data_IF_611866566586
#
_entry.id   IF_611866566586
#
_cell.length_a   1.000
_cell.length_b   1.000
_cell.length_c   1.000
_cell.angle_alpha   90.00
_cell.angle_beta   90.00
_cell.angle_gamma   90.00
#
_symmetry.space_group_name_H-M   'P 1'
#
loop_
_entity.id
_entity.type
_entity.pdbx_description
1 polymer ?
#
# COMPACT_ATOMS: atom_id res chain seq x y z
N UNK A 1 3.22 -2.57 8.33
CA UNK A 1 2.34 -2.52 6.82
C UNK A 1 2.12 -1.49 6.93
N UNK A 2 2.10 -1.56 5.50
CA UNK A 2 1.33 -0.04 4.51
C UNK A 2 0.23 0.05 4.32
N UNK A 3 -0.45 1.07 4.11
CA UNK A 3 -1.47 1.20 2.92
C UNK A 3 -1.48 2.15 2.22
N UNK A 4 -1.52 2.07 0.67
CA UNK A 4 -1.40 2.63 -0.30
C UNK A 4 -2.64 2.99 -1.05
N UNK A 5 -2.85 4.46 -1.29
CA UNK A 5 -4.29 4.90 -1.32
C UNK A 5 -4.18 5.10 -3.16
N UNK A 6 -4.72 4.27 -3.57
CA UNK A 6 -4.94 3.76 -5.00
C UNK A 6 -6.75 4.20 -5.23
N UNK A 7 -7.37 5.42 -4.91
CA UNK A 7 -8.73 5.38 -4.81
C UNK A 7 -9.00 6.02 -6.37
N UNK A 8 -8.37 6.44 -6.94
CA UNK A 8 -8.04 6.73 -8.45
C UNK A 8 -8.05 5.47 -9.57
N UNK A 9 -8.18 4.76 -8.63
CA UNK A 9 -7.82 3.29 -9.56
C UNK A 9 -6.98 3.41 -11.07
N UNK A 10 -5.68 3.74 -10.45
CA UNK A 10 -5.02 4.35 -11.59
C UNK A 10 -4.47 3.05 -12.11
N UNK A 11 -4.19 1.86 -13.06
CA UNK A 11 -3.77 0.71 -13.97
C UNK A 11 -2.80 1.04 -14.41
N UNK A 12 -2.23 0.15 -13.25
CA UNK A 12 -0.04 0.47 -13.45
C UNK A 12 0.23 -0.24 -14.91
N UNK A 13 -0.62 -1.65 -14.77
CA UNK A 13 -0.13 -1.93 -16.23
C UNK A 13 -0.17 -1.47 -17.42
N UNK A 14 -1.47 -0.22 -17.49
CA UNK A 14 -1.59 0.56 -18.66
C UNK A 14 -0.43 1.84 -18.64
N UNK A 15 -0.76 2.05 -17.46
CA UNK A 15 0.38 3.10 -17.25
C UNK A 15 2.23 2.72 -17.37
N UNK A 16 2.40 1.80 -17.15
CA UNK A 16 3.81 1.32 -17.38
C UNK A 16 3.84 -0.22 -17.84
N UNK A 17 3.87 -0.02 -19.15
CA UNK A 17 3.63 -1.33 -19.88
C UNK A 17 4.97 -2.17 -20.23
N UNK A 18 5.70 -1.52 -19.88
CA UNK A 18 7.05 -2.34 -19.89
C UNK A 18 7.51 -2.58 -18.66
N UNK A 19 6.81 -2.42 -17.55
CA UNK A 19 7.66 -2.57 -15.94
C UNK A 19 6.19 -3.67 -15.69
N UNK A 20 6.90 -4.93 -14.98
CA UNK A 20 6.47 -6.01 -14.45
C UNK A 20 5.93 -5.52 -13.12
N UNK A 21 4.67 -6.11 -12.87
CA UNK A 21 4.79 -5.96 -11.14
C UNK A 21 4.49 -4.70 -10.64
N UNK A 22 4.64 -3.52 -11.12
CA UNK A 22 4.44 -2.23 -10.52
C UNK A 22 3.25 -2.00 -10.00
N UNK A 23 3.17 -1.71 -8.33
CA UNK A 23 1.58 -2.18 -7.28
C UNK A 23 1.59 -0.65 -7.48
N UNK A 24 2.04 0.32 -7.25
CA UNK A 24 2.00 1.70 -6.46
C UNK A 24 2.63 2.68 -7.38
N UNK A 25 2.48 3.91 -7.68
CA UNK A 25 3.44 4.86 -7.30
C UNK A 25 3.38 6.27 -6.91
N UNK A 26 4.50 7.31 -6.74
CA UNK A 26 4.41 8.52 -5.85
C UNK A 26 5.37 9.65 -7.01
N UNK A 27 4.87 10.59 -7.29
CA UNK A 27 5.85 11.33 -7.83
C UNK A 27 6.42 12.17 -6.33
N UNK A 28 7.78 12.73 -6.80
CA UNK A 28 8.07 13.57 -6.06
C UNK A 28 7.65 14.82 -4.78
N UNK A 29 6.67 15.60 -6.07
CA UNK A 29 5.59 16.63 -5.21
C UNK A 29 4.62 16.17 -4.10
N UNK A 30 3.79 14.63 -4.49
CA UNK A 30 3.47 14.09 -3.41
C UNK A 30 4.61 13.64 -2.42
N UNK A 31 5.37 13.18 -2.33
CA UNK A 31 6.52 12.80 -1.34
C UNK A 31 6.86 13.88 -0.51
N UNK A 32 6.75 15.38 -1.57
CA UNK A 32 7.21 16.68 -0.41
C UNK A 32 6.36 17.21 0.36
N UNK A 33 4.78 16.62 0.00
CA UNK A 33 3.96 16.33 1.31
C UNK A 33 4.23 15.57 2.55
N UNK A 34 4.43 16.06 3.57
CA UNK A 34 4.95 15.72 5.17
C UNK A 34 3.74 14.48 5.17
N UNK A 35 2.65 14.45 4.86
CA UNK A 35 1.75 13.02 5.10
C UNK A 35 2.34 11.74 4.47
N UNK A 36 2.88 11.68 3.64
CA UNK A 36 3.56 10.63 2.71
C UNK A 36 5.15 10.56 3.63
N UNK A 37 5.66 11.21 4.47
CA UNK A 37 6.51 10.68 5.14
C UNK A 37 7.04 9.16 5.50
N UNK A 38 6.09 8.36 5.80
CA UNK A 38 5.79 6.93 5.64
C UNK A 38 6.62 6.13 4.74
N UNK A 39 6.45 7.04 3.45
CA UNK A 39 7.09 6.15 1.99
C UNK A 39 8.38 5.95 2.39
N UNK A 40 9.34 6.72 2.63
CA UNK A 40 10.73 6.59 2.93
C UNK A 40 10.81 5.65 4.13
N UNK A 41 9.91 4.69 4.51
CA UNK A 41 10.19 3.36 5.86
C UNK A 41 9.87 2.17 5.00
N UNK A 42 9.65 2.43 3.61
CA UNK A 42 9.18 1.12 2.54
C UNK A 42 10.48 0.93 2.39
N UNK A 43 10.58 -0.56 2.22
CA UNK A 43 11.98 -0.97 1.92
C UNK A 43 11.61 -2.66 1.25
N UNK A 44 12.49 -3.11 0.32
CA UNK A 44 12.90 -4.49 -0.27
C UNK A 44 11.90 -5.52 1.21
N UNK A 45 10.76 -6.61 1.01
CA UNK A 45 10.27 -7.09 1.93
C UNK A 45 9.33 -6.53 2.43
N UNK A 46 8.69 -5.08 2.61
CA UNK A 46 8.03 -4.57 3.55
C UNK A 46 5.95 -5.37 2.86
N UNK A 47 5.53 -5.03 3.74
CA UNK A 47 4.20 -5.67 3.54
C UNK A 47 3.21 -4.48 3.02
N UNK A 48 2.29 -4.17 1.85
CA UNK A 48 1.49 -3.48 1.66
C UNK A 48 0.38 -3.84 1.43
N UNK A 49 -0.53 -3.17 1.51
CA UNK A 49 -2.20 -3.28 1.01
C UNK A 49 -2.13 -2.23 0.09
N UNK A 50 -3.43 -2.24 -1.31
CA UNK A 50 -3.13 -1.48 -2.37
C UNK A 50 -4.93 -1.37 -1.85
N UNK A 51 -5.23 0.15 -1.54
CA UNK A 51 -6.94 0.16 -1.69
C UNK A 51 -7.27 1.18 -2.54
N UNK A 52 -8.25 0.10 -3.32
CA UNK A 52 -8.86 0.12 -4.90
C UNK A 52 -9.65 1.43 -4.75
N UNK A 53 -10.32 2.37 -5.51
CA UNK A 53 -11.30 3.12 -6.25
C UNK A 53 -12.61 2.59 -5.20
N UNK A 54 -13.10 1.61 -5.19
CA UNK A 54 -13.97 1.47 -4.23
C UNK A 54 -13.74 1.27 -2.33
N UNK A 55 -12.70 1.87 -2.17
CA UNK A 55 -12.28 2.17 -1.10
C UNK A 55 -12.64 0.58 -0.15
N UNK A 56 -12.37 -0.70 -0.74
CA UNK A 56 -12.10 -1.84 -0.39
C UNK A 56 -10.04 -2.24 -0.59
N UNK A 57 -10.17 -3.07 0.68
CA UNK A 57 -8.75 -3.96 1.17
C UNK A 57 -8.85 -5.53 0.12
N UNK A 58 -8.38 -5.29 -0.68
CA UNK A 58 -8.08 -7.09 -0.98
C UNK A 58 -7.16 -8.17 -0.93
N UNK A 59 -6.30 -7.68 -1.56
CA UNK A 59 -4.67 -8.13 -1.85
C UNK A 59 -3.64 -7.26 -1.31
N UNK A 60 -2.99 -8.09 -0.34
CA UNK A 60 -1.57 -7.61 0.37
C UNK A 60 -0.44 -8.30 -0.59
N UNK A 61 0.52 -7.38 -1.29
CA UNK A 61 2.10 -7.64 -2.01
C UNK A 61 2.84 -7.88 -1.05
N UNK A 62 4.37 -8.07 -0.84
CA UNK A 62 5.57 -8.21 -0.61
C UNK A 62 6.36 -6.90 -1.65
N UNK A 63 6.70 -6.39 -0.84
CA UNK A 63 7.46 -4.95 -1.67
C UNK A 63 8.82 -5.92 -2.05
N UNK A 64 9.41 -5.77 -3.37
CA UNK A 64 10.40 -6.20 -3.94
C UNK A 64 11.08 -5.35 -4.72
N UNK A 65 11.02 -4.25 -4.70
CA UNK A 65 12.11 -3.47 -5.52
C UNK A 65 11.16 -1.56 -5.18
N UNK A 66 12.01 -0.52 -5.08
CA UNK A 66 11.15 0.86 -5.15
C UNK A 66 12.46 1.07 -6.62
N UNK A 67 11.98 1.96 -7.46
CA UNK A 67 12.53 2.66 -8.20
C UNK A 67 12.27 3.31 -8.57
N UNK A 68 12.89 5.20 -8.98
CA UNK A 68 12.90 6.24 -9.75
C UNK A 68 13.17 5.93 -10.91
N UNK A 69 11.94 6.67 -12.16
CA UNK A 69 11.94 6.85 -13.17
C UNK A 69 13.33 7.77 -13.82
N UNK A 70 13.81 8.28 -13.57
CA UNK A 70 14.59 9.38 -14.23
C UNK A 70 14.30 10.12 -14.17
N UNK A 71 12.79 9.94 -14.92
CA UNK A 71 12.51 11.45 -16.23
C UNK A 71 11.77 12.38 -14.82
N UNK A 72 11.78 13.62 -14.82
CA UNK A 72 11.37 14.30 -14.02
C UNK A 72 10.15 15.18 -14.86
N UNK A 73 9.01 15.21 -14.16
CA UNK A 73 7.62 16.17 -15.06
C UNK A 73 7.80 16.96 -14.33
N UNK A 74 7.56 18.22 -14.99
CA UNK A 74 7.36 19.86 -15.28
C UNK A 74 6.84 20.46 -14.00
N UNK A 75 5.82 19.24 -13.18
CA UNK A 75 4.56 19.73 -12.63
C UNK A 75 4.60 19.00 -11.33
N UNK A 76 5.31 17.90 -11.16
CA UNK A 76 5.31 16.55 -10.25
C UNK A 76 6.68 15.97 -9.96
N UNK A 77 7.80 16.12 -10.66
CA UNK A 77 8.87 16.23 -10.43
C UNK A 77 9.44 14.47 -11.27
N UNK A 78 9.93 13.84 -10.37
CA UNK A 78 10.59 12.15 -10.68
C UNK A 78 9.26 11.59 -10.01
N UNK A 79 9.29 10.50 -10.98
CA UNK A 79 7.75 9.16 -10.40
C UNK A 79 9.15 8.58 -9.91
N UNK A 80 8.17 7.52 -8.73
CA UNK A 80 8.70 6.69 -7.87
C UNK A 80 7.74 5.26 -7.98
N UNK A 81 8.38 4.00 -8.72
CA UNK A 81 7.55 3.26 -9.04
C UNK A 81 7.72 2.10 -7.91
N UNK A 82 6.66 1.78 -7.38
CA UNK A 82 6.72 0.48 -6.16
C UNK A 82 6.27 -0.96 -6.72
N UNK A 83 7.25 -1.73 -6.34
CA UNK A 83 7.27 -3.35 -7.27
C UNK A 83 6.91 -4.17 -6.05
N UNK A 84 6.35 -5.16 -5.89
CA UNK A 84 5.83 -6.54 -5.70
C UNK A 84 4.71 -7.08 -5.75
N UNK A 85 4.59 -8.39 -5.46
CA UNK A 85 4.19 -9.59 -5.53
C UNK A 85 3.10 -9.60 -4.59
N UNK A 86 1.80 -10.14 -5.41
CA UNK A 86 0.93 -10.68 -4.58
C UNK A 86 0.68 -12.15 -3.40
N UNK A 87 1.15 -12.13 -2.31
CA UNK A 87 1.49 -12.53 -1.51
C UNK A 87 0.15 -13.52 -0.59
N UNK A 88 -0.90 -12.36 -0.16
CA UNK A 88 -2.19 -13.01 0.82
C UNK A 88 -3.47 -11.92 -0.36
N UNK A 89 -4.47 -12.41 0.34
CA UNK A 89 -5.97 -11.92 0.10
C UNK A 89 -6.91 -11.95 0.90
N UNK A 90 -7.48 -10.97 1.21
CA UNK A 90 -9.20 -10.88 2.47
C UNK A 90 -10.19 -11.04 1.43
N UNK A 91 -10.57 -12.42 1.97
CA UNK A 91 -11.76 -13.12 1.29
C UNK A 91 -12.70 -13.45 2.39
N UNK A 92 -14.13 -12.60 2.49
CA UNK A 92 -14.06 -11.47 1.53
C UNK A 92 -13.84 -10.18 1.33
N UNK A 93 -13.51 -9.28 0.37
CA UNK A 93 -12.72 -7.93 0.55
C UNK A 93 -13.65 -6.88 1.49
N UNK A 94 -13.34 -6.35 2.47
CA UNK A 94 -13.28 -5.17 3.00
C UNK A 94 -13.26 -4.00 2.88
N UNK A 95 -14.21 -3.26 2.84
CA UNK A 95 -14.31 -1.85 2.86
C UNK A 95 -13.39 -1.12 3.91
N UNK A 96 -12.35 -0.86 3.86
CA UNK A 96 -11.50 -0.36 4.29
C UNK A 96 -11.72 -0.02 5.38
N UNK A 97 -12.83 1.25 5.46
CA UNK A 97 -13.80 1.99 6.52
C UNK A 97 -13.43 1.06 7.90
N UNK A 98 -14.58 0.11 7.97
CA UNK A 98 -15.00 -0.73 7.97
C UNK A 98 -13.77 -1.55 8.98
N UNK A 99 -13.04 -2.23 7.74
CA UNK A 99 -12.04 -3.05 7.72
C UNK A 99 -10.81 -2.74 9.47
N UNK A 100 -10.51 -1.20 9.38
CA UNK A 100 -10.03 -0.20 10.36
C UNK A 100 -10.54 0.48 11.45
N UNK A 101 -11.95 0.32 11.31
CA UNK A 101 -12.51 0.12 12.57
C UNK A 101 -12.77 -1.07 13.48
N UNK A 102 -12.77 -1.63 12.91
CA UNK A 102 -12.92 -3.00 13.39
C UNK A 102 -11.61 -3.02 14.47
N UNK A 103 -10.46 -3.08 13.48
CA UNK A 103 -9.13 -3.42 14.20
C UNK A 103 -8.67 -2.16 15.48
N UNK A 104 -9.89 -0.97 15.11
CA UNK A 104 -9.52 0.39 15.84
C UNK A 104 -8.09 1.14 15.75
N UNK A 105 -7.86 0.87 14.74
CA UNK A 105 -6.61 1.83 13.79
C UNK A 105 -6.36 2.88 14.31
N UNK A 106 -5.56 3.73 14.84
CA UNK A 106 -5.66 4.67 15.06
C UNK A 106 -4.26 5.58 13.83
N UNK A 107 -4.80 6.62 13.20
CA UNK A 107 -3.39 7.08 12.64
C UNK A 107 -3.98 8.83 12.03
N UNK A 108 -2.84 9.34 12.17
CA UNK A 108 -2.75 10.95 11.85
C UNK A 108 -3.78 10.63 10.84
N UNK A 109 -3.76 10.57 9.75
CA UNK A 109 -3.60 10.87 8.43
C UNK A 109 -4.76 9.43 7.87
N UNK A 110 -5.39 9.28 9.15
CA UNK A 110 -6.24 7.91 8.41
C UNK A 110 -7.56 8.89 9.26
N UNK A 111 -7.89 9.69 8.87
CA UNK A 111 -9.41 10.15 9.70
C UNK A 111 -10.64 9.78 9.82
N UNK A 112 -11.06 9.18 10.59
CA UNK A 112 -12.53 8.29 10.24
C UNK A 112 -12.44 7.18 8.91
N UNK A 113 -11.05 6.76 9.24
CA UNK A 113 -11.11 5.68 8.48
C UNK A 113 -10.80 5.77 7.16
N UNK A 114 -10.10 7.09 6.77
CA UNK A 114 -10.41 7.30 5.89
C UNK A 114 -8.66 8.09 5.04
N UNK A 115 -7.74 8.31 3.91
CA UNK A 115 -6.91 8.93 3.78
C UNK A 115 -7.28 10.09 4.12
N UNK A 116 -6.68 11.08 4.52
CA UNK A 116 -6.51 12.60 4.70
C UNK A 116 -6.11 13.11 3.04
N UNK A 117 -6.62 14.28 2.61
CA UNK A 117 -6.44 14.86 1.04
C UNK A 117 -4.43 15.17 1.32
N UNK A 118 -3.79 14.89 0.08
CA UNK A 118 -2.80 14.46 0.43
C UNK A 118 -2.17 13.48 0.55
N UNK A 119 -2.70 12.01 1.59
CA UNK A 119 -1.70 11.29 1.60
C UNK A 119 -2.11 10.34 0.88
N UNK A 120 -1.47 9.68 0.41
CA UNK A 120 -0.86 8.14 -0.33
C UNK A 120 -0.53 7.06 0.34
N UNK A 121 0.23 7.29 1.22
CA UNK A 121 0.96 6.52 2.49
C UNK A 121 0.84 6.24 3.64
N UNK A 122 0.37 5.13 3.85
CA UNK A 122 0.13 5.39 5.58
C UNK A 122 0.42 4.26 6.46
N UNK A 123 1.98 4.07 7.44
CA UNK A 123 2.04 2.96 8.10
C UNK A 123 1.02 2.62 9.14
N UNK A 124 1.08 1.45 9.38
CA UNK A 124 0.00 1.01 10.15
C UNK A 124 0.57 -0.01 11.31
N UNK A 125 1.83 0.33 10.68
CA UNK A 125 2.84 -0.70 12.33
C UNK A 125 2.08 -2.19 12.36
N UNK A 126 1.84 -2.56 13.30
CA UNK A 126 0.95 -3.65 13.98
C UNK A 126 -0.52 -4.29 14.19
N UNK A 127 -1.01 -2.87 13.62
CA UNK A 127 -2.85 -2.78 14.47
C UNK A 127 -3.36 -3.57 13.37
N UNK A 128 -2.83 -4.14 12.28
CA UNK A 128 -3.94 -5.69 11.44
C UNK A 128 -3.01 -6.43 11.99
N UNK A 129 -1.93 -6.83 12.61
CA UNK A 129 -1.56 -7.89 12.87
C UNK A 129 -2.22 -9.72 12.90
N UNK A 130 -3.46 -9.00 13.57
CA UNK A 130 -4.23 -10.02 13.65
C UNK A 130 -5.27 -10.81 12.60
N UNK A 131 -5.16 -9.90 11.54
CA UNK A 131 -5.89 -9.68 10.32
C UNK A 131 -5.86 -11.02 9.51
N UNK A 132 -6.62 -11.83 9.75
CA UNK A 132 -6.27 -13.21 8.70
C UNK A 132 -6.51 -13.15 7.73
N UNK A 133 -5.93 -13.79 6.31
CA UNK A 133 -5.73 -13.34 5.19
C UNK A 133 -5.53 -14.82 4.40
N UNK A 134 -6.09 -14.50 3.20
CA UNK A 134 -5.64 -16.48 2.23
C UNK A 134 -4.55 -15.73 1.68
N UNK A 135 -3.60 -17.21 1.91
CA UNK A 135 -2.66 -17.09 1.31
C UNK A 135 -2.48 -18.87 0.43
N UNK A 136 -1.67 -18.59 -0.56
CA UNK A 136 -1.52 -20.29 -1.16
C UNK A 136 -1.45 -20.90 -0.15
N UNK A 137 -0.83 -21.27 0.83
CA UNK A 137 -0.76 -22.15 2.24
C UNK A 137 -1.67 -22.57 3.08
N UNK A 138 -2.76 -21.57 2.54
CA UNK A 138 -4.12 -21.59 3.86
C UNK A 138 -4.24 -19.94 4.53
N UNK A 139 -4.98 -20.19 5.85
CA UNK A 139 -5.36 -19.29 6.38
C UNK A 139 -4.28 -18.23 7.13
N UNK A 140 -3.22 -17.10 7.04
CA UNK A 140 -2.66 -16.52 8.22
C UNK A 140 -3.13 -14.99 8.35
N UNK A 141 -2.65 -14.66 9.76
CA UNK A 141 -2.17 -13.63 10.38
C UNK A 141 -1.12 -12.85 9.71
N UNK A 142 -1.68 -11.37 9.28
CA UNK A 142 -0.93 -10.56 8.69
C UNK A 142 0.85 -10.49 9.64
N UNK A 143 0.90 -10.74 11.14
CA UNK A 143 1.98 -11.29 11.79
C UNK A 143 3.01 -12.66 11.06
N UNK A 144 1.87 -13.59 10.86
CA UNK A 144 3.07 -14.37 10.02
C UNK A 144 3.70 -14.11 9.08
N UNK A 145 2.92 -13.12 8.37
CA UNK A 145 3.19 -12.81 6.93
C UNK A 145 4.77 -11.66 7.32
N UNK A 146 4.80 -11.27 8.03
CA UNK A 146 6.21 -10.36 8.33
C UNK A 146 7.27 -10.98 8.81
N UNK A 147 7.06 -12.53 9.21
CA UNK A 147 7.68 -12.96 10.29
C UNK A 147 8.08 -14.52 9.12
N UNK A 148 7.71 -14.55 8.05
CA UNK A 148 8.08 -15.18 6.98
C UNK A 148 9.21 -14.33 6.25
N UNK A 149 9.75 -13.33 6.67
CA UNK A 149 10.81 -11.95 5.80
C UNK A 149 12.02 -11.41 6.69
N UNK A 150 11.69 -12.19 8.38
CA UNK A 150 13.03 -11.52 8.89
C UNK A 150 13.81 -13.09 8.58
#
# INVERSE_FOLDING_TARGET
>A
MFLLNNTHNKNYKKSYPTESDVIFDISEKQLGNIKNAAWNELREGSIVCVVTSTRKVSTFCKVTAIKGLGDKDADGGETFLLFGVVIAKLMPESNMGLLLSKFSVKHQYLSNSKFSIGSHVAELGSDLDSLQVKTRHGLKSISELKEIIL
#
